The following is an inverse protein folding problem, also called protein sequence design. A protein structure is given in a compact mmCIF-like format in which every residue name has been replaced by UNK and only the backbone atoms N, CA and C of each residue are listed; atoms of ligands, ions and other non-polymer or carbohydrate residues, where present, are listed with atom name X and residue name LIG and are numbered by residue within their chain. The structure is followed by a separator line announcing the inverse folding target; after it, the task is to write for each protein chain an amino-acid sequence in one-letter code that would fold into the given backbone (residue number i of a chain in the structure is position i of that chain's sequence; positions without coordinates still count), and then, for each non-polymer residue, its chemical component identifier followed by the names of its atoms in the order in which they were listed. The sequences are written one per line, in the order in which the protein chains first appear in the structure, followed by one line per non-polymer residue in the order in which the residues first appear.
data_IF_110822872637
#
_entry.id   IF_110822872637
#
_cell.length_a   1.000
_cell.length_b   1.000
_cell.length_c   1.000
_cell.angle_alpha   90.00
_cell.angle_beta   90.00
_cell.angle_gamma   90.00
#
_symmetry.space_group_name_H-M   'P 1'
#
loop_
_entity.id
_entity.type
_entity.pdbx_description
1 polymer ?
#
# COMPACT_ATOMS: atom_id res chain seq x y z
N UNK A 1 -1.67 13.69 11.62
CA UNK A 1 -2.44 12.37 11.22
C UNK A 1 -3.39 12.57 10.85
N UNK A 2 -4.48 12.15 9.81
CA UNK A 2 -5.64 12.10 9.23
C UNK A 2 -5.85 10.66 9.64
N UNK A 3 -7.55 10.49 10.30
CA UNK A 3 -8.19 9.48 10.21
C UNK A 3 -9.56 9.32 9.31
N UNK A 4 -9.26 8.50 8.23
CA UNK A 4 -10.55 8.39 7.84
C UNK A 4 -11.31 7.01 7.70
N UNK A 5 -12.36 6.49 6.96
CA UNK A 5 -12.70 5.13 7.10
C UNK A 5 -13.42 5.71 5.37
N UNK A 6 -12.76 4.36 4.63
CA UNK A 6 -13.24 4.08 3.07
C UNK A 6 -14.59 3.86 2.67
N UNK A 7 -14.57 3.55 1.77
CA UNK A 7 -15.84 3.00 0.92
C UNK A 7 -16.57 1.82 1.65
N UNK A 8 -15.25 0.92 1.67
CA UNK A 8 -15.28 -0.30 2.12
C UNK A 8 -14.81 -1.00 3.48
N UNK A 9 -15.13 0.31 3.83
CA UNK A 9 -15.38 -0.29 5.99
C UNK A 9 -13.59 0.23 6.36
N UNK A 10 -12.81 0.11 5.42
CA UNK A 10 -10.99 0.41 5.97
C UNK A 10 -11.25 1.61 6.57
N UNK A 11 -9.83 1.09 7.62
CA UNK A 11 -9.37 2.23 8.51
C UNK A 11 -8.06 2.49 7.50
N UNK A 12 -7.74 4.44 7.31
CA UNK A 12 -6.79 4.76 6.57
C UNK A 12 -6.41 6.02 7.60
N UNK A 13 -4.65 5.79 7.55
CA UNK A 13 -4.38 6.72 7.79
C UNK A 13 -3.38 7.63 7.21
N UNK A 14 -3.95 9.24 7.23
CA UNK A 14 -2.75 9.80 5.86
C UNK A 14 -1.85 10.59 7.06
N UNK A 15 -0.13 10.17 6.84
CA UNK A 15 0.32 11.61 7.46
C UNK A 15 0.50 12.69 6.10
N UNK A 16 0.24 13.59 6.43
CA UNK A 16 0.43 14.75 5.58
C UNK A 16 1.94 15.73 5.56
N UNK A 17 2.09 15.38 6.41
CA UNK A 17 3.63 15.70 6.78
C UNK A 17 4.72 15.14 6.94
N UNK A 18 6.07 15.02 6.49
CA UNK A 18 7.76 14.47 7.32
C UNK A 18 7.40 14.67 8.47
N UNK A 19 7.58 13.25 9.38
CA UNK A 19 8.18 13.02 10.70
C UNK A 19 9.05 13.96 11.48
N UNK A 20 10.30 14.00 10.71
CA UNK A 20 11.54 14.41 10.47
C UNK A 20 11.36 16.01 10.43
N UNK A 21 11.44 16.51 9.23
CA UNK A 21 11.76 17.50 8.86
C UNK A 21 9.82 18.64 9.20
N UNK A 22 8.63 18.00 8.83
CA UNK A 22 7.21 18.59 8.63
C UNK A 22 7.15 19.19 7.67
N UNK A 23 8.36 18.81 6.34
CA UNK A 23 7.94 19.33 5.00
C UNK A 23 6.55 18.86 4.29
N UNK A 24 5.84 18.99 3.43
CA UNK A 24 5.31 18.33 3.06
C UNK A 24 5.18 17.75 1.29
N UNK A 25 6.67 18.61 0.95
CA UNK A 25 7.14 18.33 -0.08
C UNK A 25 7.44 16.34 -0.42
N UNK A 26 6.90 15.50 -0.77
CA UNK A 26 6.97 14.65 -1.64
C UNK A 26 7.57 13.92 -3.10
N UNK A 27 8.15 13.30 -3.34
CA UNK A 27 8.46 12.76 -4.21
C UNK A 27 8.04 12.20 -5.22
N UNK A 28 6.86 11.22 -4.90
CA UNK A 28 5.79 10.93 -5.45
C UNK A 28 4.64 11.93 -5.90
N UNK A 29 4.41 12.45 -5.53
CA UNK A 29 3.48 13.67 -5.37
C UNK A 29 3.32 14.30 -6.43
N UNK A 30 4.53 15.30 -6.25
CA UNK A 30 5.53 15.65 -7.50
C UNK A 30 5.60 15.05 -8.52
N UNK A 31 5.76 13.72 -9.03
CA UNK A 31 6.10 12.87 -9.94
C UNK A 31 4.33 13.21 -10.91
N UNK A 32 3.28 12.80 -9.93
CA UNK A 32 2.02 12.96 -10.55
C UNK A 32 1.73 14.33 -10.45
N UNK A 33 2.16 15.36 -10.01
CA UNK A 33 1.79 16.54 -10.11
C UNK A 33 2.13 16.90 -12.01
N UNK A 34 3.14 16.26 -12.02
CA UNK A 34 4.18 16.43 -13.48
C UNK A 34 3.56 15.31 -14.54
N UNK A 35 3.35 14.20 -14.32
CA UNK A 35 2.64 13.57 -15.28
C UNK A 35 0.86 13.80 -15.40
N UNK A 36 0.40 14.80 -14.55
CA UNK A 36 -0.65 15.48 -14.75
C UNK A 36 -0.80 16.67 -15.88
N UNK A 37 0.56 17.77 -15.71
CA UNK A 37 0.71 18.52 -16.13
C UNK A 37 0.97 18.12 -17.99
N UNK A 38 1.82 16.78 -17.95
CA UNK A 38 2.04 16.18 -19.16
C UNK A 38 0.87 16.01 -19.82
N UNK A 39 -0.44 15.75 -19.45
CA UNK A 39 -1.50 15.17 -19.97
C UNK A 39 -1.41 13.52 -19.62
N UNK A 40 -0.59 12.87 -19.40
CA UNK A 40 -0.41 11.49 -19.01
C UNK A 40 -1.24 10.91 -17.00
N UNK A 41 -1.07 11.89 -16.63
CA UNK A 41 -1.96 11.66 -15.49
C UNK A 41 -3.25 12.16 -15.24
N UNK A 42 -3.76 11.43 -14.48
CA UNK A 42 -5.56 11.78 -14.07
C UNK A 42 -5.54 12.72 -12.99
N UNK A 43 -6.22 13.98 -13.27
CA UNK A 43 -6.44 14.90 -12.16
C UNK A 43 -6.97 14.03 -10.94
N UNK A 44 -5.87 14.59 -9.72
CA UNK A 44 -5.97 14.21 -8.53
C UNK A 44 -5.09 13.02 -8.15
N UNK A 45 -4.46 12.25 -9.02
CA UNK A 45 -3.98 11.23 -8.84
C UNK A 45 -2.76 10.95 -7.89
N UNK A 46 -2.75 10.18 -7.16
CA UNK A 46 -1.79 10.28 -5.48
C UNK A 46 -0.79 8.65 -6.11
N UNK A 47 0.35 8.56 -6.48
CA UNK A 47 1.13 7.83 -6.66
C UNK A 47 1.97 7.60 -5.14
N UNK A 48 2.29 6.40 -4.37
CA UNK A 48 3.08 6.13 -3.38
C UNK A 48 3.42 4.92 -3.98
N UNK A 49 4.72 4.71 -2.73
CA UNK A 49 5.13 2.96 -3.11
C UNK A 49 4.68 1.92 -2.04
N UNK A 50 3.73 1.13 -2.58
CA UNK A 50 3.81 0.19 -1.82
C UNK A 50 4.14 -0.41 -1.17
N UNK A 51 4.74 -0.57 -0.06
CA UNK A 51 6.01 -1.02 0.26
C UNK A 51 5.62 -3.07 1.12
N UNK A 52 4.24 -3.54 0.94
CA UNK A 52 4.05 -4.27 1.27
C UNK A 52 2.87 -4.29 2.03
N UNK A 53 1.72 -5.80 2.04
CA UNK A 53 0.69 -5.64 2.90
C UNK A 53 0.64 -6.80 3.83
N UNK A 54 1.00 -7.06 5.53
CA UNK A 54 1.01 -7.85 6.83
C UNK A 54 -0.18 -8.11 6.86
N UNK A 55 0.03 -9.24 7.25
CA UNK A 55 -1.06 -10.14 8.22
C UNK A 55 -0.67 -10.40 9.35
N UNK A 56 -1.78 -10.24 10.34
CA UNK A 56 -1.29 -10.47 11.54
C UNK A 56 -1.55 -11.43 12.55
N UNK A 57 -1.16 -12.82 11.35
CA UNK A 57 -1.23 -13.66 11.84
C UNK A 57 0.18 -14.83 12.23
N UNK A 58 0.34 -15.49 12.97
CA UNK A 58 1.49 -16.30 13.19
C UNK A 58 1.49 -16.86 12.03
N UNK A 59 2.89 -16.98 11.39
CA UNK A 59 3.17 -17.79 10.45
C UNK A 59 3.09 -19.55 10.16
N UNK A 60 3.32 -19.46 11.46
CA UNK A 60 3.11 -20.79 12.08
C UNK A 60 1.46 -21.67 11.71
N UNK A 61 0.74 -21.15 12.21
CA UNK A 61 -0.64 -21.21 11.98
C UNK A 61 -1.46 -21.19 10.91
N UNK A 62 -0.82 -20.17 10.06
CA UNK A 62 -1.31 -19.68 8.72
C UNK A 62 -1.55 -20.95 7.79
N UNK A 63 -1.09 -22.16 7.70
CA UNK A 63 -1.42 -22.99 6.88
C UNK A 63 -2.86 -24.12 7.74
N UNK A 64 -2.63 -23.78 8.66
CA UNK A 64 -3.92 -24.81 9.33
C UNK A 64 -5.25 -23.58 9.29
N UNK A 65 -5.19 -22.17 8.85
CA UNK A 65 -6.22 -21.38 8.76
C UNK A 65 -7.35 -22.26 7.31
N UNK A 66 -8.27 -22.10 7.40
CA UNK A 66 -9.41 -22.69 6.22
C UNK A 66 -9.30 -21.28 5.30
N UNK A 67 -9.11 -22.05 3.87
CA UNK A 67 -9.27 -20.98 2.79
C UNK A 67 -10.83 -20.25 2.86
N UNK A 68 -10.71 -18.82 2.59
CA UNK A 68 -11.36 -17.76 2.82
C UNK A 68 -11.69 -17.20 4.36
N UNK A 69 -10.51 -17.81 5.13
CA UNK A 69 -10.89 -17.28 6.82
C UNK A 69 -10.29 -15.49 6.30
N UNK A 70 -10.78 -14.37 6.59
CA UNK A 70 -10.20 -13.33 7.12
C UNK A 70 -9.91 -12.85 8.15
N UNK A 71 -8.64 -12.37 7.63
CA UNK A 71 -7.45 -12.10 8.73
C UNK A 71 -7.17 -10.65 8.73
N UNK A 72 -6.83 -9.86 10.01
CA UNK A 72 -6.52 -8.27 9.83
C UNK A 72 -5.08 -8.62 9.31
N UNK A 73 -5.15 -6.92 8.34
CA UNK A 73 -4.38 -6.99 7.09
C UNK A 73 -3.71 -5.24 7.60
N UNK A 74 -2.42 -5.00 7.33
CA UNK A 74 -1.92 -3.84 7.23
C UNK A 74 -1.38 -3.85 5.60
N UNK A 75 -1.60 -2.56 4.90
CA UNK A 75 -0.93 -2.15 3.92
C UNK A 75 -0.07 -0.97 3.95
N UNK A 76 0.68 -0.63 3.84
CA UNK A 76 1.99 0.57 3.65
C UNK A 76 2.45 1.21 3.02
N UNK A 77 1.85 2.34 2.63
CA UNK A 77 2.50 2.91 1.22
C UNK A 77 2.96 4.18 1.55
N UNK A 78 4.29 4.18 0.80
CA UNK A 78 5.17 5.04 1.41
C UNK A 78 5.72 6.11 0.51
N UNK A 79 6.45 7.36 0.81
CA UNK A 79 7.23 8.06 -0.17
C UNK A 79 7.74 8.72 0.66
N UNK A 80 8.93 9.98 0.11
CA UNK A 80 10.35 10.45 0.28
C UNK A 80 10.20 11.43 0.42
N UNK A 81 10.72 12.64 1.43
CA UNK A 81 10.44 13.74 1.35
C UNK A 81 11.56 14.22 0.90
N UNK A 82 11.24 15.45 -0.23
CA UNK A 82 12.33 15.91 -0.57
C UNK A 82 13.14 16.72 -0.09
N UNK A 83 12.88 17.24 1.30
CA UNK A 83 13.87 18.47 1.81
C UNK A 83 14.48 17.47 2.53
N UNK A 84 14.26 16.47 2.98
CA UNK A 84 15.53 16.05 3.98
C UNK A 84 15.73 14.39 3.78
N UNK A 85 14.87 13.84 2.45
CA UNK A 85 14.94 12.17 2.09
C UNK A 85 14.60 11.43 2.77
N UNK A 86 14.16 11.63 3.99
CA UNK A 86 13.24 10.56 4.99
C UNK A 86 12.19 9.86 4.09
N UNK A 87 12.01 8.31 4.03
CA UNK A 87 11.04 8.16 3.86
C UNK A 87 10.53 7.48 4.64
N UNK A 88 9.15 7.55 4.32
CA UNK A 88 8.11 7.46 5.84
C UNK A 88 6.72 6.55 5.27
N UNK A 89 6.08 6.22 5.55
CA UNK A 89 4.75 5.84 5.46
C UNK A 89 3.77 6.80 5.66
N UNK A 90 3.31 7.54 4.17
CA UNK A 90 2.51 8.45 4.16
C UNK A 90 0.95 8.47 4.49
N UNK A 91 0.34 6.54 3.96
CA UNK A 91 -1.00 6.45 3.93
C UNK A 91 -0.48 4.44 5.07
N UNK A 92 -1.71 4.58 5.46
CA UNK A 92 -1.59 3.33 6.53
C UNK A 92 -2.69 2.85 6.27
N UNK A 93 -3.34 1.69 5.67
CA UNK A 93 -4.88 0.99 5.53
C UNK A 93 -4.60 0.22 6.50
N UNK A 94 -5.69 -0.10 7.50
CA UNK A 94 -6.18 -1.28 8.25
C UNK A 94 -7.11 -1.90 7.68
N UNK A 95 -7.03 -3.15 6.92
CA UNK A 95 -7.98 -3.74 6.14
C UNK A 95 -7.90 -5.45 6.67
N UNK A 96 -8.67 -6.05 6.07
CA UNK A 96 -8.91 -7.86 5.95
C UNK A 96 -8.06 -8.49 4.80
N UNK A 97 -7.30 -9.82 4.52
CA UNK A 97 -7.31 -10.27 3.87
C UNK A 97 -7.54 -11.57 4.39
N UNK A 98 -8.23 -12.15 3.03
CA UNK A 98 -8.95 -13.22 3.13
C UNK A 98 -7.46 -14.44 2.45
N UNK A 99 -7.38 -15.64 3.47
CA UNK A 99 -7.02 -16.59 2.83
C UNK A 99 -7.70 -16.83 1.33
N UNK A 100 -6.65 -17.22 0.45
CA UNK A 100 -7.30 -17.63 -0.63
C UNK A 100 -6.12 -18.63 -1.32
N UNK A 101 -6.31 -19.90 -1.94
CA UNK A 101 -5.18 -20.52 -2.92
C UNK A 101 -4.60 -19.41 -3.53
N UNK A 102 -3.60 -20.24 -3.26
CA UNK A 102 -2.04 -19.36 -4.16
C UNK A 102 -2.24 -19.99 -5.96
N UNK A 103 -2.95 -19.19 -6.30
CA UNK A 103 -2.66 -19.55 -7.89
C UNK A 103 -1.84 -19.51 -8.19
N UNK A 104 -0.81 -20.32 -8.09
CA UNK A 104 0.71 -20.62 -8.39
C UNK A 104 0.24 -20.55 -10.11
N UNK A 105 1.18 -19.89 -11.09
CA UNK A 105 0.89 -19.89 -12.45
C UNK A 105 0.98 -21.24 -12.53
N UNK A 106 -0.17 -22.22 -12.56
CA UNK A 106 -0.31 -23.31 -13.10
C UNK A 106 0.83 -23.94 -14.13
N UNK A 107 1.40 -23.96 -14.34
CA UNK A 107 2.58 -24.83 -15.59
C UNK A 107 2.12 -25.52 -16.29
N UNK A 108 1.20 -25.18 -17.27
CA UNK A 108 0.65 -26.31 -17.99
C UNK A 108 1.97 -27.47 -18.53
N UNK A 109 1.34 -28.81 -18.45
CA UNK A 109 2.40 -29.55 -19.40
C UNK A 109 3.32 -28.75 -20.87
N UNK A 110 4.04 -28.17 -20.53
CA UNK A 110 4.04 -27.97 -22.53
C UNK A 110 4.61 -25.99 -22.14
N UNK A 111 4.99 -25.63 -20.87
CA UNK A 111 5.24 -24.65 -20.53
C UNK A 111 7.15 -24.45 -20.32
N UNK A 112 7.90 -23.50 -21.53
CA UNK A 112 9.01 -23.38 -21.69
C UNK A 112 9.46 -22.72 -20.72
N UNK A 113 10.07 -22.60 -19.53
CA UNK A 113 10.95 -22.23 -18.72
C UNK A 113 10.95 -20.20 -19.35
#
# INVERSE_FOLDING_TARGET
MIKQQDKDGNMVYTYPHCPICKSKKRHFEKMCEKAVKAGTGKPGMIATFQQGSRTFVDRSLEPTLPIGTEVPSIQLNTDICMDCGCVYAVIVVHTKATKTLITENLWKPGDKP
#
